data_IF_701322304713
#
_entry.id   IF_701322304713
#
_cell.length_a   1.000
_cell.length_b   1.000
_cell.length_c   1.000
_cell.angle_alpha   90.00
_cell.angle_beta   90.00
_cell.angle_gamma   90.00
#
_symmetry.space_group_name_H-M   'P 1'
#
loop_
_entity.id
_entity.type
_entity.pdbx_description
1 polymer ?
#
# COMPACT_ATOMS: atom_id res chain seq x y z
N UNK A 1 16.63 6.36 -20.68
CA UNK A 1 17.12 4.97 -19.22
C UNK A 1 18.06 5.37 -18.32
N UNK A 2 17.58 6.06 -17.25
CA UNK A 2 18.77 5.87 -16.25
C UNK A 2 19.68 4.91 -15.67
N UNK A 3 21.09 5.48 -15.68
CA UNK A 3 21.93 4.12 -15.38
C UNK A 3 21.94 3.71 -13.97
N UNK A 4 21.45 4.42 -13.27
CA UNK A 4 20.98 3.76 -11.75
C UNK A 4 19.89 2.49 -12.04
N UNK A 5 18.68 1.86 -13.10
CA UNK A 5 18.28 0.86 -13.02
C UNK A 5 19.06 0.13 -13.02
N UNK A 6 20.48 -0.34 -14.01
CA UNK A 6 21.09 -1.36 -14.16
C UNK A 6 21.28 -2.60 -12.96
N UNK A 7 21.69 -1.57 -11.51
CA UNK A 7 22.55 -1.76 -10.77
C UNK A 7 21.59 -1.92 -9.02
N UNK A 8 20.07 -1.69 -9.72
CA UNK A 8 19.18 -2.03 -8.66
C UNK A 8 18.67 -3.58 -8.80
N UNK A 9 18.37 -3.70 -7.26
CA UNK A 9 18.05 -5.17 -7.21
C UNK A 9 16.37 -5.13 -7.24
N UNK A 10 15.79 -5.68 -9.08
CA UNK A 10 14.99 -5.25 -9.86
C UNK A 10 14.13 -6.39 -8.86
N UNK A 11 14.40 -7.62 -8.34
CA UNK A 11 13.75 -8.73 -7.71
C UNK A 11 12.86 -8.00 -6.61
N UNK A 12 14.43 -7.71 -5.67
CA UNK A 12 13.26 -7.04 -4.29
C UNK A 12 12.48 -6.03 -3.80
N UNK A 13 12.80 -5.11 -5.17
CA UNK A 13 12.14 -3.83 -5.86
C UNK A 13 10.50 -4.18 -6.36
N UNK A 14 10.68 -4.99 -6.80
CA UNK A 14 9.22 -5.98 -7.50
C UNK A 14 8.69 -6.65 -5.92
N UNK A 15 9.05 -6.92 -4.84
CA UNK A 15 8.64 -8.00 -3.80
C UNK A 15 8.10 -6.76 -2.79
N UNK A 16 9.00 -5.38 -3.23
CA UNK A 16 8.50 -4.11 -1.71
C UNK A 16 6.98 -3.57 -2.37
N UNK A 17 7.32 -3.38 -4.24
CA UNK A 17 6.10 -2.91 -4.77
C UNK A 17 5.06 -3.63 -4.64
N UNK A 18 4.97 -5.18 -4.29
CA UNK A 18 3.64 -6.28 -4.28
C UNK A 18 3.14 -5.75 -3.06
N UNK A 19 3.86 -5.50 -2.04
CA UNK A 19 3.97 -5.67 -0.39
C UNK A 19 2.81 -3.87 -0.83
N UNK A 20 3.49 -2.82 -0.86
CA UNK A 20 3.15 -1.85 -0.96
C UNK A 20 1.20 -1.56 -1.46
N UNK A 21 1.17 -2.65 -2.53
CA UNK A 21 -0.13 -2.17 -3.20
C UNK A 21 -1.81 -2.16 -2.63
N UNK A 22 -1.73 -3.40 -1.41
CA UNK A 22 -2.30 -3.43 -0.85
C UNK A 22 -3.17 -1.71 0.11
N UNK A 23 -1.55 -1.45 0.45
CA UNK A 23 -1.54 -0.35 1.17
C UNK A 23 -1.91 1.19 0.32
N UNK A 24 -1.79 0.80 -0.72
CA UNK A 24 -2.50 1.93 -1.99
C UNK A 24 -3.11 2.13 -2.28
N UNK A 25 -3.77 0.94 -3.08
CA UNK A 25 -5.05 0.34 -2.66
C UNK A 25 -6.01 0.82 -1.56
N UNK A 26 -5.83 0.38 -0.52
CA UNK A 26 -6.67 1.52 0.96
C UNK A 26 -6.74 2.59 1.07
N UNK A 27 -5.33 3.52 0.68
CA UNK A 27 -5.26 4.93 0.67
C UNK A 27 -6.45 5.73 -0.33
N UNK A 28 -6.08 4.91 -1.41
CA UNK A 28 -7.47 5.08 -2.72
C UNK A 28 -8.52 5.25 -2.24
N UNK A 29 -9.45 4.45 -1.46
CA UNK A 29 -10.31 4.03 -1.49
C UNK A 29 -10.36 4.72 -0.03
N UNK A 30 -10.23 5.40 0.97
CA UNK A 30 -10.75 6.02 2.06
C UNK A 30 -9.98 7.47 2.41
N UNK A 31 -9.03 7.89 1.64
CA UNK A 31 -8.71 8.99 2.13
C UNK A 31 -9.73 10.05 1.79
N UNK A 32 -10.94 9.86 0.98
CA UNK A 32 -12.16 10.92 0.68
C UNK A 32 -12.91 10.65 2.53
N UNK A 33 -12.80 10.04 2.88
CA UNK A 33 -13.38 9.48 4.34
C UNK A 33 -12.95 10.14 5.12
N UNK A 34 -11.67 10.42 5.29
CA UNK A 34 -10.62 10.47 6.06
C UNK A 34 -10.32 12.21 6.05
N UNK A 35 -10.61 12.79 5.12
CA UNK A 35 -10.30 14.43 4.96
C UNK A 35 -11.96 14.69 5.19
N UNK A 36 -12.79 13.66 4.56
CA UNK A 36 -14.25 14.27 5.34
C UNK A 36 -14.26 14.05 6.94
N UNK A 37 -14.13 13.31 7.43
CA UNK A 37 -13.89 13.11 9.06
C UNK A 37 -12.73 14.49 9.85
N UNK A 38 -12.14 14.69 9.13
CA UNK A 38 -11.01 15.80 9.35
C UNK A 38 -11.86 17.56 9.50
N UNK A 39 -12.52 17.45 8.01
CA UNK A 39 -13.12 18.38 8.11
C UNK A 39 -14.60 18.73 8.70
N UNK A 40 -14.91 17.63 9.22
CA UNK A 40 -15.93 17.99 10.17
C UNK A 40 -15.36 18.37 11.85
N UNK A 41 -14.40 17.40 12.28
CA UNK A 41 -13.33 18.14 13.32
C UNK A 41 -12.74 19.09 13.06
N UNK A 42 -12.09 19.96 12.64
CA UNK A 42 -12.11 21.16 12.13
C UNK A 42 -13.60 22.21 12.31
N UNK A 43 -14.71 21.59 11.94
CA UNK A 43 -15.62 22.23 11.98
C UNK A 43 -16.65 22.65 13.60
N UNK A 44 -16.16 21.68 14.15
CA UNK A 44 -16.11 20.92 15.50
C UNK A 44 -16.12 21.49 16.72
N UNK A 45 -17.12 22.52 17.73
CA UNK A 45 -16.39 22.44 18.88
C UNK A 45 -15.70 21.88 19.74
N UNK A 46 -14.74 22.59 20.34
CA UNK A 46 -13.59 21.58 21.20
C UNK A 46 -14.54 21.27 22.29
N UNK A 47 -14.24 19.71 23.02
CA UNK A 47 -14.73 19.14 23.78
C UNK A 47 -13.67 19.00 24.90
N UNK A 48 -14.21 19.60 26.44
CA UNK A 48 -13.16 19.45 27.28
C UNK A 48 -12.84 18.28 27.78
N UNK A 49 -11.39 18.63 27.98
CA UNK A 49 -10.63 16.98 28.22
C UNK A 49 -11.29 16.86 29.98
N UNK A 50 -11.77 15.66 30.11
CA UNK A 50 -12.40 16.02 31.83
C UNK A 50 -11.55 14.61 32.28
N UNK A 51 -10.53 15.25 32.57
CA UNK A 51 -9.26 14.90 33.58
C UNK A 51 -9.22 14.98 34.94
N UNK A 52 -10.25 15.64 35.28
CA UNK A 52 -10.07 16.40 36.73
C UNK A 52 -9.35 17.28 37.20
N UNK A 53 -7.99 17.75 35.71
CA UNK A 53 -6.73 18.60 36.47
C UNK A 53 -7.48 19.84 36.33
N UNK A 54 -7.24 21.57 36.40
CA UNK A 54 -7.61 22.93 35.37
C UNK A 54 -6.85 23.10 34.54
N UNK A 55 -7.46 22.98 33.32
CA UNK A 55 -7.21 23.16 31.74
C UNK A 55 -6.26 24.81 31.85
N UNK A 56 -5.11 24.62 31.72
CA UNK A 56 -4.59 26.26 31.48
C UNK A 56 -5.14 26.86 30.34
N UNK A 57 -5.58 28.04 30.17
CA UNK A 57 -6.15 28.82 28.92
C UNK A 57 -5.17 29.45 27.59
N UNK A 58 -5.10 28.72 26.86
CA UNK A 58 -4.57 29.07 25.61
C UNK A 58 -5.45 29.47 24.42
N UNK A 59 -5.40 30.76 24.34
CA UNK A 59 -6.12 31.96 23.54
C UNK A 59 -5.79 31.43 21.80
N UNK A 60 -4.90 30.64 21.43
CA UNK A 60 -4.15 30.42 20.12
C UNK A 60 -4.42 29.13 20.28
N UNK A 61 -5.19 28.32 21.12
CA UNK A 61 -5.58 26.24 21.07
C UNK A 61 -6.49 26.31 19.80
N UNK A 62 -7.25 27.41 19.12
CA UNK A 62 -8.31 27.03 18.09
C UNK A 62 -7.34 27.15 16.84
N UNK A 63 -6.48 28.43 16.52
CA UNK A 63 -6.07 28.39 15.77
C UNK A 63 -4.59 27.59 15.32
N UNK A 64 -4.57 27.31 16.44
CA UNK A 64 -3.25 25.62 16.13
C UNK A 64 -3.78 24.42 16.08
N UNK A 65 -5.13 24.30 16.70
CA UNK A 65 -6.20 22.89 15.85
C UNK A 65 -6.36 22.75 14.36
N UNK A 66 -6.55 24.24 14.00
CA UNK A 66 -7.22 24.57 12.73
C UNK A 66 -5.81 24.26 11.83
N UNK A 67 -4.63 24.85 12.03
CA UNK A 67 -3.67 24.87 11.44
C UNK A 67 -2.92 23.03 10.90
N UNK A 68 -3.16 21.99 12.49
CA UNK A 68 -2.83 21.15 12.44
C UNK A 68 -4.06 20.62 11.68
N UNK A 69 -5.02 20.45 11.31
CA UNK A 69 -5.79 19.64 10.75
C UNK A 69 -5.86 20.18 9.19
N UNK A 70 -5.43 21.12 8.44
CA UNK A 70 -5.08 21.62 7.45
C UNK A 70 -3.92 20.96 6.84
N UNK A 71 -2.81 20.88 8.09
CA UNK A 71 -1.61 20.02 7.37
C UNK A 71 -2.05 18.92 6.95
N UNK A 72 -2.53 18.32 7.81
CA UNK A 72 -2.98 16.57 8.09
C UNK A 72 -4.01 16.71 6.63
N UNK A 73 -4.98 17.32 6.41
CA UNK A 73 -5.36 17.19 5.17
C UNK A 73 -4.48 17.71 3.82
N UNK A 74 -3.21 18.54 3.93
CA UNK A 74 -3.06 18.03 3.18
C UNK A 74 -1.62 16.97 2.60
N UNK A 75 -1.04 16.57 4.01
CA UNK A 75 -0.63 14.77 3.80
C UNK A 75 -1.16 13.78 3.21
N UNK A 76 -2.62 13.86 3.34
CA UNK A 76 -3.49 12.94 2.92
C UNK A 76 -3.47 13.27 1.40
N UNK A 77 -4.05 14.10 1.01
CA UNK A 77 -4.03 14.95 -0.68
C UNK A 77 -2.48 14.02 -1.12
N UNK A 78 -1.38 14.53 -0.22
CA UNK A 78 -0.10 14.37 -1.38
C UNK A 78 -0.08 12.37 -1.10
N UNK A 79 -0.53 12.15 -0.07
CA UNK A 79 -0.32 10.11 -0.13
C UNK A 79 -1.48 10.11 -1.21
N UNK A 80 -2.66 10.50 -1.12
CA UNK A 80 -3.69 9.90 -2.35
C UNK A 80 -2.98 10.39 -3.77
N UNK A 81 -2.19 11.43 -3.90
CA UNK A 81 -1.50 11.39 -5.29
C UNK A 81 -0.39 10.61 -5.64
N UNK A 82 -0.12 10.34 -4.44
CA UNK A 82 1.26 9.22 -4.79
C UNK A 82 1.19 8.03 -5.19
N UNK A 83 -0.27 7.58 -4.22
CA UNK A 83 -1.12 6.33 -4.60
C UNK A 83 -1.49 6.42 -5.72
N UNK A 84 -2.05 7.06 -6.02
CA UNK A 84 -2.46 7.03 -7.95
C UNK A 84 -1.47 7.02 -8.81
N UNK A 85 -0.53 7.57 -8.35
CA UNK A 85 0.90 7.79 -9.48
C UNK A 85 1.38 6.33 -9.56
N UNK A 86 1.38 5.54 -8.06
CA UNK A 86 1.97 4.35 -7.89
C UNK A 86 1.22 3.28 -8.90
N UNK A 87 -0.27 3.06 -8.80
CA UNK A 87 -1.25 2.30 -9.30
C UNK A 87 -1.20 2.90 -10.98
N UNK A 88 -0.85 3.69 -11.49
CA UNK A 88 -0.90 3.88 -12.78
C UNK A 88 0.22 3.51 -13.08
N UNK A 89 1.08 3.47 -12.56
CA UNK A 89 2.86 2.38 -12.98
C UNK A 89 2.92 1.22 -12.61
N UNK A 90 1.83 0.53 -11.64
CA UNK A 90 2.21 -1.14 -11.55
C UNK A 90 0.53 -1.57 -12.10
N UNK A 91 -0.60 -1.16 -11.81
CA UNK A 91 -1.38 -1.88 -12.71
C UNK A 91 -1.69 -2.81 -13.91
N UNK A 92 -0.94 -1.68 -15.37
CA UNK A 92 -0.36 -2.12 -16.03
C UNK A 92 0.52 -3.12 -16.27
N UNK A 93 1.21 -3.38 -15.11
CA UNK A 93 2.30 -4.60 -15.26
C UNK A 93 1.56 -5.56 -14.45
N UNK A 94 0.96 -5.48 -13.71
CA UNK A 94 -0.09 -6.89 -12.82
C UNK A 94 -0.84 -6.91 -13.95
N UNK A 95 -1.56 -6.47 -14.48
CA UNK A 95 -2.53 -6.70 -15.32
C UNK A 95 -2.32 -7.47 -17.16
N UNK A 96 -0.78 -7.17 -17.23
CA UNK A 96 -0.06 -7.99 -18.20
C UNK A 96 0.54 -9.64 -17.36
N UNK A 97 0.45 -9.88 -16.39
CA UNK A 97 0.92 -10.78 -15.91
C UNK A 97 -0.49 -12.10 -16.44
N UNK A 98 -0.68 -13.33 -16.42
CA UNK A 98 -1.47 -14.32 -16.52
C UNK A 98 -2.11 -14.73 -15.38
N UNK A 99 -3.36 -15.33 -15.35
CA UNK A 99 -3.99 -15.30 -14.00
C UNK A 99 -3.63 -16.41 -13.32
N UNK A 100 -2.59 -17.10 -13.36
CA UNK A 100 -1.79 -17.98 -13.31
C UNK A 100 -1.07 -17.59 -11.92
N UNK A 101 0.09 -16.19 -12.34
CA UNK A 101 0.99 -15.55 -12.42
C UNK A 101 0.25 -14.86 -10.89
N UNK A 102 -1.02 -14.00 -11.28
CA UNK A 102 -1.09 -12.99 -10.29
C UNK A 102 -1.52 -13.77 -9.63
N UNK A 103 -2.33 -15.02 -9.71
CA UNK A 103 -2.98 -15.79 -8.30
C UNK A 103 -1.37 -16.11 -7.48
N UNK A 104 -0.17 -16.88 -7.88
CA UNK A 104 0.78 -17.33 -7.04
C UNK A 104 1.03 -15.84 -6.49
N UNK A 105 1.28 -14.99 -7.04
CA UNK A 105 1.76 -13.49 -6.44
C UNK A 105 1.40 -13.09 -5.66
N UNK A 106 0.13 -13.08 -5.38
CA UNK A 106 -1.22 -12.85 -4.34
C UNK A 106 -1.09 -13.40 -3.23
N UNK A 107 -1.47 -15.02 -3.18
CA UNK A 107 -1.16 -16.06 -2.60
C UNK A 107 0.53 -15.91 -1.46
N UNK A 108 1.63 -15.25 -2.44
CA UNK A 108 2.64 -15.13 -1.29
C UNK A 108 3.08 -13.96 -0.91
N UNK A 109 2.54 -12.60 -1.45
CA UNK A 109 2.84 -11.36 -0.99
C UNK A 109 1.52 -10.31 -0.92
N UNK A 110 0.43 -10.82 -1.13
CA UNK A 110 -0.84 -10.08 -1.11
C UNK A 110 -1.72 -10.36 -0.15
N UNK A 111 -1.27 -12.05 0.96
CA UNK A 111 -2.61 -12.20 1.51
C UNK A 111 -1.45 -11.65 2.50
N UNK A 112 -1.66 -10.95 3.82
CA UNK A 112 -1.56 -11.03 5.23
C UNK A 112 -1.29 -11.70 6.10
N UNK A 113 -2.42 -11.76 5.66
CA UNK A 113 -2.50 -13.09 7.36
C UNK A 113 -2.31 -14.58 7.02
N UNK A 114 -2.21 -14.62 5.60
CA UNK A 114 -1.36 -16.29 5.33
C UNK A 114 0.05 -16.35 5.36
N UNK A 115 0.23 -17.27 6.24
CA UNK A 115 1.72 -17.93 6.08
C UNK A 115 2.31 -18.00 5.04
N UNK A 116 3.59 -18.36 4.93
CA UNK A 116 4.29 -18.56 3.19
C UNK A 116 4.40 -19.98 3.21
N UNK A 117 4.14 -20.99 4.23
CA UNK A 117 3.83 -22.60 4.46
C UNK A 117 2.92 -22.78 3.91
N UNK A 118 1.51 -22.39 3.85
CA UNK A 118 -0.04 -21.97 3.97
C UNK A 118 -0.29 -21.74 2.45
N UNK A 119 0.37 -20.80 1.86
CA UNK A 119 0.57 -20.41 0.64
C UNK A 119 0.97 -21.10 -0.62
N UNK A 120 2.26 -21.55 0.05
CA UNK A 120 2.80 -23.21 -1.14
C UNK A 120 1.65 -24.22 -1.17
N UNK A 121 1.10 -24.57 0.28
CA UNK A 121 0.34 -25.35 0.04
C UNK A 121 -1.05 -25.50 -1.03
N UNK A 122 -1.54 -24.37 -0.95
CA UNK A 122 -2.82 -23.39 -1.88
C UNK A 122 -2.54 -23.58 -3.46
N UNK A 123 -1.08 -23.37 -3.67
CA UNK A 123 -0.27 -23.70 -5.30
C UNK A 123 -0.44 -25.09 -5.34
N UNK A 124 0.31 -25.62 -4.49
CA UNK A 124 0.34 -27.08 -4.42
C UNK A 124 -0.76 -27.99 -4.78
N UNK A 125 -1.92 -27.72 -3.98
CA UNK A 125 -3.46 -27.89 -4.25
C UNK A 125 -3.86 -27.52 -5.97
N UNK A 126 -3.89 -26.25 -5.76
CA UNK A 126 -4.42 -25.34 -7.15
C UNK A 126 -3.51 -26.43 -8.32
N UNK A 127 -2.51 -25.94 -8.54
CA UNK A 127 -1.77 -26.73 -9.82
C UNK A 127 -1.55 -28.55 -10.09
N UNK A 128 -1.60 -28.90 -8.64
CA UNK A 128 -1.57 -30.57 -8.52
C UNK A 128 -0.16 -30.60 -8.59
N UNK A 129 0.85 -29.81 -8.30
CA UNK A 129 2.05 -29.57 -7.87
C UNK A 129 3.26 -29.89 -6.92
N UNK A 130 4.52 -30.25 -6.85
CA UNK A 130 5.21 -30.12 -5.38
C UNK A 130 5.24 -29.07 -5.53
N UNK A 131 6.32 -29.33 -4.17
CA UNK A 131 6.48 -27.73 -3.17
C UNK A 131 7.69 -27.22 -4.35
N UNK A 132 8.37 -27.84 -4.53
CA UNK A 132 9.89 -27.39 -5.57
C UNK A 132 9.18 -26.69 -6.56
N UNK A 133 8.21 -27.16 -7.50
CA UNK A 133 7.61 -26.98 -8.72
C UNK A 133 6.63 -25.18 -8.13
N UNK A 134 5.70 -25.23 -7.12
CA UNK A 134 5.38 -24.34 -6.61
C UNK A 134 6.38 -22.81 -6.16
N UNK A 135 7.28 -23.04 -5.87
CA UNK A 135 8.59 -22.25 -5.95
C UNK A 135 9.12 -21.36 -7.45
N UNK A 136 8.97 -22.56 -7.62
CA UNK A 136 9.44 -22.30 -9.11
C UNK A 136 8.65 -21.10 -9.99
N UNK A 137 7.11 -21.83 -9.41
CA UNK A 137 6.08 -21.05 -10.43
C UNK A 137 6.41 -19.89 -9.40
N UNK A 138 6.77 -19.14 -8.78
CA UNK A 138 6.42 -18.09 -7.78
C UNK A 138 7.32 -17.39 -8.34
N UNK A 139 8.92 -17.66 -8.80
CA UNK A 139 10.16 -16.83 -8.93
C UNK A 139 10.22 -16.71 -10.49
N UNK A 140 9.31 -17.45 -11.57
CA UNK A 140 9.38 -16.92 -12.47
C UNK A 140 8.19 -15.86 -12.87
N UNK A 141 6.90 -16.07 -12.10
CA UNK A 141 6.06 -14.85 -11.98
C UNK A 141 6.74 -13.40 -11.02
N UNK A 142 7.56 -13.68 -10.30
CA UNK A 142 8.26 -12.58 -9.87
C UNK A 142 9.11 -11.52 -10.51
N UNK A 143 10.02 -12.67 -11.53
CA UNK A 143 10.92 -12.72 -12.47
C UNK A 143 10.24 -11.68 -13.47
N UNK A 144 8.75 -12.30 -13.97
CA UNK A 144 8.36 -11.51 -15.05
C UNK A 144 7.87 -10.46 -14.60
N UNK A 145 6.97 -10.02 -13.31
CA UNK A 145 6.75 -8.65 -12.68
C UNK A 145 7.60 -8.05 -13.01
N UNK A 146 8.99 -8.13 -12.58
CA UNK A 146 10.44 -7.05 -12.26
C UNK A 146 10.69 -6.69 -13.68
N UNK A 147 10.45 -7.47 -14.59
CA UNK A 147 10.29 -7.02 -16.63
C UNK A 147 9.71 -6.08 -16.54
N UNK A 148 8.51 -6.18 -16.10
CA UNK A 148 7.09 -5.56 -16.59
C UNK A 148 7.56 -4.37 -15.81
N UNK A 149 7.59 -4.29 -14.72
CA UNK A 149 7.80 -3.06 -13.71
C UNK A 149 9.25 -2.17 -14.39
N UNK A 150 9.96 -2.99 -14.36
CA UNK A 150 11.83 -2.22 -14.19
C UNK A 150 12.73 -2.56 -15.73
N UNK A 151 12.28 -3.28 -16.74
CA UNK A 151 12.57 -3.65 -18.08
C UNK A 151 13.09 -2.72 -19.37
N UNK A 152 12.22 -1.50 -19.05
CA UNK A 152 12.88 -0.45 -19.96
C UNK A 152 14.16 0.33 -19.38
#
# INVERSE_FOLDING_TARGET
MNIVWQYLDKRAAAINALKDYSSMKYIIEHTDEDIATLNEEMSSPVSPVLNGMPATHDPKAGEKRLIACINEIDVLKERYRQALEYMDWFQPAWDALTEDEQYVLKEFYLDDEQKQIDAVYNICDRFNIERSSAYNKKNRALQHLALLLYGK
#
